data_IF_013514727662
#
_entry.id   IF_013514727662
#
_cell.length_a   1.000
_cell.length_b   1.000
_cell.length_c   1.000
_cell.angle_alpha   90.00
_cell.angle_beta   90.00
_cell.angle_gamma   90.00
#
_symmetry.space_group_name_H-M   'P 1'
#
loop_
_entity.id
_entity.type
_entity.pdbx_description
1 polymer ?
#
# COMPACT_ATOMS: atom_id res chain seq x y z
N UNK A 1 5.57 32.09 9.17
CA UNK A 1 6.47 31.28 7.91
C UNK A 1 5.87 30.51 7.16
N UNK A 2 5.95 30.37 5.62
CA UNK A 2 5.05 29.27 5.29
C UNK A 2 5.65 28.07 5.41
N UNK A 3 4.98 26.81 5.54
CA UNK A 3 5.32 25.72 5.24
C UNK A 3 6.74 25.19 4.31
N UNK A 4 6.58 25.71 3.45
CA UNK A 4 7.90 25.36 2.34
C UNK A 4 9.33 26.30 2.72
N UNK A 5 9.14 27.42 3.94
CA UNK A 5 10.07 27.36 4.44
C UNK A 5 10.83 26.98 5.58
N UNK A 6 9.36 26.71 6.06
CA UNK A 6 9.79 25.72 7.61
C UNK A 6 10.51 24.71 7.42
N UNK A 7 10.00 23.93 5.99
CA UNK A 7 10.51 22.49 5.62
C UNK A 7 11.77 22.99 5.17
N UNK A 8 11.97 23.70 4.61
CA UNK A 8 13.21 23.98 3.65
C UNK A 8 14.37 24.56 4.90
N UNK A 9 14.37 25.14 6.10
CA UNK A 9 14.94 25.32 7.37
C UNK A 9 15.39 24.01 8.16
N UNK A 10 14.60 23.41 8.33
CA UNK A 10 14.67 21.74 9.19
C UNK A 10 15.19 20.86 8.18
N UNK A 11 14.98 20.71 7.09
CA UNK A 11 16.20 19.53 5.91
C UNK A 11 17.29 19.98 5.30
N UNK A 12 17.82 21.92 5.86
CA UNK A 12 18.85 22.00 4.93
C UNK A 12 18.44 21.80 4.05
N UNK A 13 17.24 22.36 3.33
CA UNK A 13 16.93 22.43 1.77
C UNK A 13 17.64 20.81 1.24
N UNK A 14 17.02 20.00 1.54
CA UNK A 14 17.24 18.57 0.68
C UNK A 14 16.15 17.76 1.28
N UNK A 15 15.98 16.99 0.11
CA UNK A 15 14.85 15.49 0.95
C UNK A 15 15.05 15.02 2.14
N UNK A 16 13.49 15.13 2.29
CA UNK A 16 14.22 14.05 4.12
C UNK A 16 13.48 12.56 4.45
N UNK A 17 13.61 11.79 3.36
CA UNK A 17 13.80 10.47 3.17
C UNK A 17 15.56 10.29 2.26
N UNK A 18 15.35 10.83 1.22
CA UNK A 18 16.70 10.31 0.33
C UNK A 18 18.12 11.68 0.68
N UNK A 19 17.64 12.57 1.03
CA UNK A 19 18.83 13.75 1.11
C UNK A 19 18.79 14.43 -0.29
N UNK A 20 18.51 13.83 -1.01
CA UNK A 20 18.90 14.90 -2.77
C UNK A 20 17.91 16.22 -2.38
N UNK A 21 18.12 17.16 -3.36
CA UNK A 21 18.17 18.27 -3.47
C UNK A 21 17.26 18.84 -4.66
N UNK A 22 17.08 18.16 -5.26
CA UNK A 22 16.29 17.97 -6.67
C UNK A 22 14.81 18.15 -6.94
N UNK A 23 14.34 18.92 -7.57
CA UNK A 23 12.77 19.16 -7.48
C UNK A 23 11.76 19.02 -5.79
N UNK A 24 12.36 20.05 -4.81
CA UNK A 24 12.14 19.66 -4.08
C UNK A 24 10.76 20.15 -3.80
N UNK A 25 9.71 19.63 -3.36
CA UNK A 25 7.92 20.22 -2.99
C UNK A 25 8.04 19.48 -1.12
N UNK A 26 7.01 20.09 -0.78
CA UNK A 26 5.76 19.66 0.00
C UNK A 26 5.02 18.83 -0.10
N UNK A 27 4.85 17.18 0.34
CA UNK A 27 3.99 16.67 0.14
C UNK A 27 3.50 16.43 1.98
N UNK A 28 2.13 16.77 2.00
CA UNK A 28 1.05 16.63 3.23
C UNK A 28 0.96 15.51 3.21
N UNK A 29 1.50 14.59 4.61
CA UNK A 29 1.45 13.39 5.35
C UNK A 29 -0.28 12.82 5.24
N UNK A 30 -1.22 12.26 4.95
CA UNK A 30 -1.92 12.17 4.91
C UNK A 30 -2.34 10.90 6.59
N UNK A 31 -3.58 11.36 7.12
CA UNK A 31 -4.56 12.09 6.55
C UNK A 31 -4.39 13.73 7.23
N UNK A 32 -4.97 14.67 6.67
CA UNK A 32 -4.67 16.26 6.52
C UNK A 32 -5.77 16.80 6.77
N UNK A 33 -5.51 16.54 8.93
CA UNK A 33 -6.60 17.38 9.53
C UNK A 33 -6.38 19.03 9.17
N UNK A 34 -5.40 19.79 9.28
CA UNK A 34 -4.82 20.97 9.57
C UNK A 34 -3.65 21.02 8.65
N UNK A 35 -3.35 21.90 7.81
CA UNK A 35 -2.24 22.22 7.24
C UNK A 35 -1.33 22.76 8.26
N UNK A 36 -0.47 22.06 8.58
CA UNK A 36 0.64 22.31 9.73
C UNK A 36 2.42 21.42 9.02
N UNK A 37 3.56 22.76 9.20
CA UNK A 37 4.64 21.71 9.19
C UNK A 37 4.91 20.27 9.41
N UNK A 38 4.66 20.34 10.83
CA UNK A 38 4.54 18.77 11.07
C UNK A 38 4.06 18.18 10.63
N UNK A 39 3.29 18.11 10.11
CA UNK A 39 2.40 17.34 9.00
C UNK A 39 2.62 17.39 7.81
N UNK A 40 3.74 18.02 7.16
CA UNK A 40 4.54 17.65 6.12
C UNK A 40 5.87 17.41 5.94
N UNK A 41 6.24 16.62 4.53
CA UNK A 41 7.56 16.38 4.75
C UNK A 41 8.32 16.81 3.31
N UNK A 42 9.44 17.57 3.20
CA UNK A 42 9.76 18.14 1.74
C UNK A 42 10.73 16.57 0.95
N UNK A 43 9.94 16.49 -0.17
CA UNK A 43 10.59 15.23 -1.42
C UNK A 43 11.14 15.93 -2.24
N UNK A 44 11.99 15.40 -2.66
CA UNK A 44 12.30 15.35 -4.45
C UNK A 44 11.50 14.61 -5.04
N UNK A 45 11.59 15.03 -6.55
CA UNK A 45 11.53 14.57 -7.61
C UNK A 45 11.01 13.08 -7.78
N UNK A 46 12.06 12.06 -6.95
CA UNK A 46 11.64 10.76 -7.40
C UNK A 46 11.10 10.30 -5.79
N UNK A 47 11.27 10.76 -4.85
CA UNK A 47 10.56 10.40 -3.62
C UNK A 47 8.63 10.54 -4.24
N UNK A 48 8.60 11.75 -4.27
CA UNK A 48 6.94 12.11 -3.76
C UNK A 48 6.10 11.31 -5.14
N UNK A 49 6.64 10.93 -6.22
CA UNK A 49 5.73 10.47 -7.06
C UNK A 49 5.38 9.10 -6.46
N UNK A 50 6.72 8.36 -6.10
CA UNK A 50 6.76 7.12 -5.56
C UNK A 50 5.86 7.18 -4.15
N UNK A 51 5.77 7.52 -3.48
CA UNK A 51 5.27 8.16 -1.91
C UNK A 51 3.88 7.96 -2.48
N UNK A 52 3.41 8.98 -3.47
CA UNK A 52 1.78 9.16 -3.98
C UNK A 52 1.22 8.08 -4.46
N UNK A 53 1.70 6.64 -5.07
CA UNK A 53 1.88 6.16 -5.91
C UNK A 53 1.25 6.19 -7.46
N UNK A 54 2.01 7.47 -7.64
CA UNK A 54 2.07 7.76 -9.35
C UNK A 54 2.87 7.12 -9.81
N UNK A 55 4.36 6.60 -9.18
CA UNK A 55 4.98 5.68 -10.36
C UNK A 55 5.56 4.54 -9.34
N UNK A 56 5.90 3.58 -9.93
CA UNK A 56 6.60 1.96 -10.34
C UNK A 56 7.61 2.36 -8.48
N UNK A 57 7.36 1.74 -7.76
CA UNK A 57 8.67 1.83 -6.94
C UNK A 57 10.00 1.03 -6.40
N UNK A 58 10.87 1.87 -6.42
CA UNK A 58 11.98 1.60 -7.15
C UNK A 58 13.18 0.94 -5.90
N UNK A 59 13.26 -0.22 -5.84
CA UNK A 59 13.35 -0.54 -4.55
C UNK A 59 15.13 -0.13 -3.83
N UNK A 60 15.71 -0.01 -5.05
CA UNK A 60 17.22 0.41 -4.49
C UNK A 60 17.37 1.61 -3.88
N UNK A 61 16.31 2.64 -4.51
CA UNK A 61 16.55 4.18 -4.08
C UNK A 61 16.09 4.37 -3.04
N UNK A 62 15.03 3.21 -2.11
CA UNK A 62 14.44 3.39 -0.95
C UNK A 62 15.07 2.81 0.42
N UNK A 63 16.63 2.43 -0.15
CA UNK A 63 17.45 2.01 1.03
C UNK A 63 17.77 3.19 1.81
N UNK A 64 17.38 4.44 1.71
CA UNK A 64 17.67 5.56 2.60
C UNK A 64 16.31 5.62 3.19
N UNK A 65 15.29 4.54 3.12
CA UNK A 65 14.60 4.76 5.02
C UNK A 65 15.50 4.03 5.74
N UNK A 66 16.48 3.51 5.63
CA UNK A 66 17.16 3.11 6.72
C UNK A 66 17.35 3.84 7.54
N UNK A 67 18.13 4.98 7.40
CA UNK A 67 18.35 6.31 7.57
C UNK A 67 17.26 7.24 8.23
N UNK A 68 16.52 7.45 7.51
CA UNK A 68 15.36 8.43 7.42
C UNK A 68 14.23 7.69 8.16
N UNK A 69 13.93 6.53 8.22
CA UNK A 69 13.37 6.07 9.66
C UNK A 69 13.64 6.56 10.85
N UNK A 70 14.67 6.94 11.22
CA UNK A 70 15.39 7.57 12.58
C UNK A 70 15.17 9.01 12.68
N UNK A 71 13.98 9.84 11.91
CA UNK A 71 14.22 10.78 12.00
C UNK A 71 13.53 11.25 13.01
N UNK A 72 13.90 12.55 13.84
CA UNK A 72 13.26 13.35 14.87
C UNK A 72 12.07 13.86 14.60
N UNK A 73 11.90 13.95 13.00
CA UNK A 73 10.29 14.31 12.57
C UNK A 73 9.21 13.47 12.60
N UNK A 74 7.89 13.59 13.19
CA UNK A 74 7.22 12.63 13.25
C UNK A 74 6.78 12.33 11.48
N UNK A 75 6.73 12.93 11.00
CA UNK A 75 5.89 13.29 9.52
C UNK A 75 6.88 12.41 8.63
N UNK A 76 8.30 12.35 9.06
CA UNK A 76 9.19 11.56 8.09
C UNK A 76 9.32 10.36 8.62
N UNK A 77 8.72 9.87 10.11
CA UNK A 77 8.92 8.50 10.51
C UNK A 77 7.57 7.68 9.89
N UNK A 78 6.30 8.32 9.82
CA UNK A 78 5.29 8.49 9.13
C UNK A 78 5.67 7.47 8.37
N UNK A 79 5.94 8.41 6.93
CA UNK A 79 6.68 8.13 5.80
C UNK A 79 7.23 7.00 5.62
N UNK A 80 8.58 7.15 6.22
CA UNK A 80 9.25 5.98 6.05
C UNK A 80 8.65 4.72 6.36
N UNK A 81 8.06 4.71 7.55
CA UNK A 81 7.25 3.51 7.99
C UNK A 81 6.20 3.12 6.58
N UNK A 82 5.33 3.90 6.12
CA UNK A 82 4.19 3.52 5.27
C UNK A 82 5.28 2.73 4.01
N UNK A 83 6.01 3.85 3.44
CA UNK A 83 6.93 2.81 2.63
C UNK A 83 7.37 1.78 2.70
N UNK A 84 8.50 1.62 3.86
CA UNK A 84 8.96 0.07 4.18
C UNK A 84 7.53 -1.09 4.45
N UNK A 85 6.69 -0.58 4.58
CA UNK A 85 5.38 -1.59 5.11
C UNK A 85 5.09 -2.08 3.54
N UNK A 86 5.09 -0.95 2.26
CA UNK A 86 4.91 -1.27 1.20
C UNK A 86 6.10 -1.91 0.39
N UNK A 87 7.30 -1.75 0.46
CA UNK A 87 7.97 -2.60 0.27
C UNK A 87 8.57 -4.12 0.94
N UNK A 88 7.97 -4.30 1.91
CA UNK A 88 8.51 -5.75 2.74
C UNK A 88 7.68 -6.81 2.03
N UNK A 89 6.59 -7.07 1.00
CA UNK A 89 6.11 -8.35 0.81
C UNK A 89 7.50 -8.70 0.23
N UNK A 90 7.90 -7.68 -0.83
CA UNK A 90 8.41 -8.38 -1.47
C UNK A 90 10.46 -8.08 -1.50
N UNK A 91 10.87 -7.04 -0.51
CA UNK A 91 12.16 -6.76 -0.06
C UNK A 91 12.36 -7.10 1.75
N UNK A 92 13.17 -8.01 1.62
CA UNK A 92 13.68 -8.45 2.81
C UNK A 92 14.35 -7.34 3.79
N UNK A 93 15.17 -6.64 3.36
CA UNK A 93 15.78 -5.53 4.10
C UNK A 93 14.52 -4.68 4.37
N UNK A 94 13.35 -4.81 3.73
CA UNK A 94 12.63 -3.59 4.32
C UNK A 94 11.78 -4.10 5.80
N UNK A 95 11.34 -5.68 5.23
CA UNK A 95 10.75 -6.15 6.92
C UNK A 95 11.91 -6.20 7.69
N UNK A 96 12.65 -6.81 7.54
CA UNK A 96 14.07 -6.07 8.57
C UNK A 96 13.94 -5.02 9.34
N UNK A 97 14.31 -3.79 8.45
CA UNK A 97 13.90 -2.23 8.99
C UNK A 97 12.95 -2.13 10.08
N UNK A 98 11.70 -2.59 9.35
CA UNK A 98 10.19 -2.18 9.96
C UNK A 98 10.15 -3.12 11.34
N UNK A 99 10.68 -4.31 11.21
CA UNK A 99 11.24 -5.00 12.71
C UNK A 99 11.80 -4.33 13.47
N UNK A 100 12.72 -3.61 13.27
CA UNK A 100 14.08 -2.95 14.07
C UNK A 100 13.36 -1.64 14.13
N UNK A 101 12.17 -0.74 13.53
CA UNK A 101 11.69 0.37 13.60
C UNK A 101 10.49 0.59 14.83
N UNK A 102 10.80 1.08 16.22
CA UNK A 102 9.86 1.55 17.01
C UNK A 102 9.36 2.91 17.02
N UNK A 103 8.18 3.05 16.69
CA UNK A 103 7.45 4.81 16.41
C UNK A 103 6.62 4.58 18.14
N UNK A 104 6.50 5.89 18.29
CA UNK A 104 5.87 6.16 19.56
C UNK A 104 4.45 6.00 18.86
N UNK A 105 3.04 5.84 19.80
CA UNK A 105 2.28 5.28 19.73
C UNK A 105 0.76 6.25 18.74
N UNK A 106 1.16 7.57 19.01
CA UNK A 106 0.87 8.44 18.39
C UNK A 106 1.30 8.55 16.93
N UNK A 107 2.58 8.44 16.99
CA UNK A 107 3.26 8.36 15.53
C UNK A 107 2.68 7.29 14.51
N UNK A 108 2.63 5.98 15.56
CA UNK A 108 1.95 4.72 14.82
C UNK A 108 0.54 4.79 14.38
N UNK A 109 -0.50 5.11 15.15
CA UNK A 109 -1.55 5.09 14.99
C UNK A 109 -1.68 6.12 13.42
N UNK A 110 -0.85 7.41 13.69
CA UNK A 110 -1.07 8.13 12.37
C UNK A 110 -0.78 7.50 11.19
N UNK A 111 0.61 6.66 11.36
CA UNK A 111 0.98 5.79 10.38
C UNK A 111 -0.06 4.77 9.82
N UNK A 112 -0.51 4.48 10.84
CA UNK A 112 -1.36 3.15 10.04
C UNK A 112 -2.54 3.47 9.77
N UNK A 113 -3.47 4.76 9.89
CA UNK A 113 -4.38 5.72 9.52
C UNK A 113 -4.60 5.59 8.10
N UNK A 114 -3.59 6.07 7.49
CA UNK A 114 -3.64 6.12 6.26
C UNK A 114 -3.41 4.92 5.07
N UNK A 115 -2.91 3.85 5.74
CA UNK A 115 -2.52 2.65 5.28
C UNK A 115 -4.19 1.71 5.08
N UNK A 116 -5.17 2.16 5.96
CA UNK A 116 -6.63 1.57 5.99
C UNK A 116 -7.41 2.24 4.86
N UNK A 117 -6.53 3.35 4.09
CA UNK A 117 -7.25 3.97 2.95
C UNK A 117 -6.29 3.56 1.56
N UNK A 118 -5.09 2.83 1.59
CA UNK A 118 -4.12 2.88 0.33
C UNK A 118 -4.43 1.09 0.47
N UNK A 119 -5.51 0.35 1.17
CA UNK A 119 -5.66 -0.91 0.94
C UNK A 119 -6.77 -0.74 -0.47
N UNK A 120 -6.27 -0.10 -1.30
CA UNK A 120 -7.08 0.49 -2.65
C UNK A 120 -6.70 -0.81 -3.30
N UNK A 121 -5.97 -1.97 -2.95
CA UNK A 121 -6.60 -3.24 -3.83
C UNK A 121 -8.16 -3.85 -3.92
N UNK A 122 -8.88 -2.93 -3.71
CA UNK A 122 -10.43 -3.05 -3.55
C UNK A 122 -10.95 -4.07 -4.64
N UNK A 123 -11.11 -5.44 -4.30
CA UNK A 123 -11.81 -6.71 -4.86
C UNK A 123 -12.92 -6.59 -5.43
N UNK A 124 -13.43 -5.55 -6.31
CA UNK A 124 -14.82 -6.10 -6.82
C UNK A 124 -15.34 -7.11 -7.77
N UNK A 125 -16.70 -7.08 -7.30
CA UNK A 125 -17.17 -8.25 -7.80
C UNK A 125 -18.10 -7.63 -9.80
N UNK A 126 -18.55 -8.34 -10.02
CA UNK A 126 -19.24 -8.11 -11.42
C UNK A 126 -20.28 -6.88 -11.44
N UNK A 127 -21.15 -6.54 -9.97
CA UNK A 127 -21.47 -5.46 -9.58
C UNK A 127 -21.04 -4.35 -8.96
N UNK A 128 -19.58 -4.09 -8.82
CA UNK A 128 -19.21 -3.26 -8.42
C UNK A 128 -19.34 -3.19 -6.49
N UNK A 129 -19.65 -4.46 -5.96
CA UNK A 129 -19.84 -4.79 -4.19
C UNK A 129 -17.85 -5.24 -3.82
N UNK A 130 -17.55 -4.68 -3.10
CA UNK A 130 -16.33 -4.76 -2.60
C UNK A 130 -16.72 -6.47 -1.62
N UNK A 131 -15.17 -6.78 -2.24
CA UNK A 131 -15.41 -8.50 -1.58
C UNK A 131 -14.36 -8.32 -0.55
N UNK A 132 -14.44 -9.27 0.36
CA UNK A 132 -13.64 -9.12 2.07
C UNK A 132 -13.19 -10.85 2.01
N UNK A 133 -11.81 -11.05 2.18
CA UNK A 133 -11.22 -12.44 2.70
C UNK A 133 -12.76 -13.24 3.69
N UNK A 134 -12.62 -14.52 3.31
CA UNK A 134 -13.68 -15.04 3.92
C UNK A 134 -14.91 -15.16 3.45
N UNK A 135 -15.16 -14.27 2.13
CA UNK A 135 -16.83 -14.08 1.48
C UNK A 135 -16.61 -15.72 0.61
N UNK A 136 -18.46 -15.80 0.59
CA UNK A 136 -18.12 -16.43 -0.14
C UNK A 136 -19.40 -15.46 -1.57
N UNK A 137 -18.99 -16.13 -2.87
CA UNK A 137 -18.90 -15.79 -3.85
C UNK A 137 -19.60 -17.00 -4.85
N UNK A 138 -20.81 -16.27 -5.76
CA UNK A 138 -21.21 -16.97 -7.01
C UNK A 138 -20.73 -16.84 -8.55
N UNK A 139 -20.42 -18.17 -9.02
CA UNK A 139 -19.95 -18.30 -10.49
C UNK A 139 -20.94 -17.83 -11.53
N UNK A 140 -20.57 -16.27 -11.62
CA UNK A 140 -21.74 -15.98 -12.86
C UNK A 140 -21.56 -16.42 -14.71
N UNK A 141 -20.77 -17.54 -14.66
CA UNK A 141 -19.78 -17.51 -15.86
C UNK A 141 -19.45 -19.38 -15.64
N UNK A 142 -19.57 -19.95 -16.73
CA UNK A 142 -18.87 -21.36 -16.85
C UNK A 142 -17.35 -20.90 -17.28
N UNK A 143 -16.42 -21.37 -16.05
CA UNK A 143 -15.01 -21.26 -16.09
C UNK A 143 -14.30 -22.87 -16.47
N UNK A 144 -13.36 -22.34 -17.35
CA UNK A 144 -12.70 -23.52 -17.44
C UNK A 144 -11.56 -23.84 -16.27
N UNK A 145 -11.10 -24.71 -15.51
CA UNK A 145 -10.07 -24.41 -14.66
C UNK A 145 -8.73 -25.18 -15.09
N UNK A 146 -8.18 -24.17 -15.37
CA UNK A 146 -6.52 -24.53 -16.23
C UNK A 146 -6.09 -25.34 -15.26
N UNK A 147 -5.23 -26.31 -15.80
CA UNK A 147 -4.61 -27.47 -15.17
C UNK A 147 -5.64 -28.59 -14.50
N UNK A 148 -7.07 -28.65 -14.54
CA UNK A 148 -7.45 -29.72 -14.12
C UNK A 148 -8.94 -30.04 -15.13
N UNK A 149 -9.46 -31.22 -15.21
CA UNK A 149 -10.60 -31.60 -15.99
C UNK A 149 -11.85 -31.14 -16.03
N UNK A 150 -12.15 -30.33 -14.41
CA UNK A 150 -12.78 -29.60 -13.80
C UNK A 150 -13.14 -28.27 -14.68
N UNK A 151 -14.48 -28.41 -14.90
CA UNK A 151 -15.30 -26.92 -15.57
C UNK A 151 -16.12 -26.36 -13.91
N UNK A 152 -15.95 -25.24 -13.57
CA UNK A 152 -16.73 -25.00 -12.46
C UNK A 152 -17.66 -23.97 -13.35
N UNK A 153 -19.53 -24.64 -13.23
CA UNK A 153 -20.03 -24.02 -13.94
C UNK A 153 -20.48 -22.81 -13.38
N UNK A 154 -21.54 -22.09 -13.98
CA UNK A 154 -22.32 -20.72 -13.59
C UNK A 154 -23.18 -21.11 -12.35
N UNK A 155 -23.41 -20.60 -11.37
CA UNK A 155 -24.30 -20.90 -9.81
C UNK A 155 -23.55 -21.56 -8.98
N UNK A 156 -22.27 -22.12 -9.32
CA UNK A 156 -21.46 -22.75 -8.03
C UNK A 156 -20.92 -21.72 -7.04
N UNK A 157 -20.69 -22.33 -5.78
CA UNK A 157 -20.86 -21.39 -5.05
C UNK A 157 -19.32 -21.65 -4.71
N UNK A 158 -18.38 -20.54 -4.83
CA UNK A 158 -17.02 -20.22 -4.11
C UNK A 158 -16.79 -19.74 -2.60
N UNK A 159 -16.81 -20.83 -1.74
CA UNK A 159 -16.63 -20.55 -0.25
C UNK A 159 -15.47 -19.82 0.10
N UNK A 160 -14.90 -18.50 1.48
CA UNK A 160 -14.04 -18.35 1.90
C UNK A 160 -12.89 -18.18 0.87
N UNK A 161 -13.21 -17.53 0.28
CA UNK A 161 -12.34 -16.84 -0.52
C UNK A 161 -11.39 -15.89 -0.18
N UNK A 162 -9.96 -15.94 -0.77
CA UNK A 162 -8.59 -15.25 -0.58
C UNK A 162 -8.73 -13.91 -1.65
N UNK A 163 -8.22 -12.87 -1.07
CA UNK A 163 -8.13 -11.57 -1.79
C UNK A 163 -6.69 -11.81 -2.29
N UNK A 164 -6.48 -11.41 -3.49
CA UNK A 164 -4.65 -11.33 -4.18
C UNK A 164 -4.21 -10.39 -3.73
N UNK A 165 -2.95 -10.65 -2.97
CA UNK A 165 -2.35 -9.23 -2.19
C UNK A 165 -1.94 -8.24 -3.79
N UNK A 166 -1.44 -8.25 -5.09
CA UNK A 166 -1.12 -8.21 -5.96
C UNK A 166 -1.67 -7.59 -6.87
N UNK A 167 -3.10 -8.27 -6.78
CA UNK A 167 -4.39 -7.72 -8.35
C UNK A 167 -5.08 -7.69 -7.84
N UNK A 168 -6.17 -6.99 -8.09
CA UNK A 168 -7.34 -6.50 -7.65
C UNK A 168 -8.62 -7.20 -8.10
N UNK A 169 -8.22 -8.06 -9.90
CA UNK A 169 -9.27 -7.99 -10.62
C UNK A 169 -9.22 -9.62 -9.90
N UNK A 170 -8.45 -10.47 -8.97
CA UNK A 170 -7.89 -12.06 -8.68
C UNK A 170 -8.11 -12.48 -7.20
N UNK A 171 -9.13 -13.19 -7.22
CA UNK A 171 -9.15 -13.90 -6.13
C UNK A 171 -8.89 -15.53 -5.93
N UNK A 172 -9.08 -15.96 -5.03
CA UNK A 172 -8.71 -17.12 -4.70
C UNK A 172 -9.74 -17.92 -4.22
N UNK A 173 -10.05 -19.13 -4.46
CA UNK A 173 -11.51 -20.08 -3.63
C UNK A 173 -11.34 -21.51 -4.05
N UNK A 174 -12.28 -22.35 -2.80
CA UNK A 174 -12.34 -23.63 -3.02
C UNK A 174 -13.33 -23.65 -4.02
N UNK A 175 -13.55 -25.03 -4.96
CA UNK A 175 -14.75 -25.38 -6.31
C UNK A 175 -14.33 -27.00 -5.90
N UNK A 176 -15.08 -27.87 -5.37
CA UNK A 176 -15.31 -29.35 -5.10
C UNK A 176 -13.97 -29.36 -4.57
N UNK A 177 -13.45 -28.92 -4.13
CA UNK A 177 -12.35 -29.22 -3.35
C UNK A 177 -11.02 -28.93 -3.89
N UNK A 178 -11.10 -28.26 -4.59
CA UNK A 178 -9.77 -27.44 -5.32
C UNK A 178 -9.48 -26.58 -5.29
N UNK A 179 -8.24 -25.98 -5.29
CA UNK A 179 -7.99 -23.90 -5.15
C UNK A 179 -7.94 -24.06 -7.12
N UNK A 180 -8.86 -22.90 -6.69
CA UNK A 180 -8.54 -21.81 -8.11
C UNK A 180 -8.34 -20.68 -8.39
N UNK A 181 -7.49 -19.74 -9.10
CA UNK A 181 -7.66 -18.75 -9.71
C UNK A 181 -8.82 -18.02 -10.36
N UNK A 182 -9.43 -17.29 -9.92
CA UNK A 182 -11.05 -16.88 -10.53
C UNK A 182 -10.69 -14.87 -10.62
N UNK A 183 -11.11 -14.81 -12.00
CA UNK A 183 -11.20 -13.38 -12.26
C UNK A 183 -12.23 -12.48 -11.26
N UNK A 184 -12.15 -11.30 -10.40
CA UNK A 184 -13.62 -10.81 -10.06
C UNK A 184 -14.43 -10.51 -10.92
N UNK A 185 -14.37 -10.18 -11.88
CA UNK A 185 -15.73 -9.65 -12.67
C UNK A 185 -16.81 -10.82 -13.38
N UNK A 186 -16.03 -12.35 -12.67
CA UNK A 186 -16.65 -13.44 -13.00
C UNK A 186 -17.37 -13.93 -11.99
N UNK A 187 -17.26 -13.00 -10.97
CA UNK A 187 -18.03 -13.35 -9.56
C UNK A 187 -19.13 -12.81 -9.42
N UNK A 188 -19.90 -12.86 -8.25
CA UNK A 188 -21.11 -11.75 -8.02
C UNK A 188 -20.91 -12.51 -6.36
N UNK A 189 -21.11 -11.39 -5.45
CA UNK A 189 -21.57 -11.67 -3.66
C UNK A 189 -22.71 -12.17 -3.60
#
# INVERSE_FOLDING_TARGET
MTIAAALAERSNNQCELCTSTNGLEVYEVPPVAEAHSDKCVYLCSQCKPQVEGQQDIEANHWHCLNDSMWSQVPAVQVVAYRMLKRLAPDNGWAQDALDMLYLEDETRAWADQALAEDDDLVHLDSNGVKLSAGDTVTLIKDLDVKGSSLVAKRGTAVRNIRLSPSNPEHIEGRVEGQNIVILTKFVKK
#
